data_IF_160233680974
#
_entry.id   IF_160233680974
#
_cell.length_a   1.000
_cell.length_b   1.000
_cell.length_c   1.000
_cell.angle_alpha   90.00
_cell.angle_beta   90.00
_cell.angle_gamma   90.00
#
_symmetry.space_group_name_H-M   'P 1'
#
loop_
_entity.id
_entity.type
_entity.pdbx_description
1 polymer ?
#
# COMPACT_ATOMS: atom_id res chain seq x y z
N UNK A 1 79.43 -45.04 12.55
CA UNK A 1 78.09 -45.29 13.31
C UNK A 1 77.40 -44.28 12.80
N UNK A 2 75.93 -44.62 12.13
CA UNK A 2 75.31 -43.63 11.18
C UNK A 2 73.93 -43.38 12.44
N UNK A 3 73.97 -42.00 12.70
CA UNK A 3 72.82 -41.77 13.20
C UNK A 3 72.09 -40.57 12.58
N UNK A 4 70.68 -41.38 11.93
CA UNK A 4 69.20 -40.49 11.79
C UNK A 4 69.01 -39.74 12.71
N UNK A 5 68.35 -38.49 12.14
CA UNK A 5 67.92 -37.51 13.31
C UNK A 5 66.69 -36.80 12.32
N UNK A 6 65.26 -36.97 12.44
CA UNK A 6 64.27 -36.50 12.14
C UNK A 6 63.85 -34.69 12.51
N UNK A 7 63.12 -34.66 11.33
CA UNK A 7 61.87 -34.22 11.40
C UNK A 7 61.97 -32.36 12.35
N UNK A 8 61.43 -31.27 12.03
CA UNK A 8 59.92 -30.80 11.31
C UNK A 8 60.41 -29.50 10.86
N UNK A 9 59.36 -29.97 9.37
CA UNK A 9 58.91 -28.16 9.02
C UNK A 9 57.75 -27.59 9.69
N UNK A 10 57.91 -26.74 10.32
CA UNK A 10 56.65 -25.92 10.68
C UNK A 10 56.06 -25.31 9.97
N UNK A 11 54.81 -25.83 9.28
CA UNK A 11 53.96 -24.85 8.45
C UNK A 11 53.38 -23.88 9.65
N UNK A 12 52.97 -22.91 9.33
CA UNK A 12 52.62 -21.65 10.17
C UNK A 12 51.15 -21.27 8.81
N UNK A 13 50.22 -22.01 9.84
CA UNK A 13 48.91 -21.64 8.35
C UNK A 13 48.01 -20.39 9.42
N UNK A 14 48.33 -19.20 8.40
CA UNK A 14 47.47 -18.34 9.18
C UNK A 14 46.29 -18.07 8.49
N UNK A 15 45.37 -18.58 9.52
CA UNK A 15 43.94 -18.41 8.72
C UNK A 15 43.81 -16.69 9.35
N UNK A 16 43.68 -16.41 7.89
CA UNK A 16 42.80 -15.13 7.87
C UNK A 16 41.09 -15.45 7.59
N UNK A 17 40.50 -15.35 9.65
CA UNK A 17 39.06 -15.08 9.28
C UNK A 17 38.76 -13.76 8.73
N UNK A 18 38.38 -13.90 7.32
CA UNK A 18 37.34 -12.99 6.60
C UNK A 18 36.24 -12.98 7.38
N UNK A 19 35.72 -11.63 8.04
CA UNK A 19 34.50 -11.62 8.17
C UNK A 19 33.57 -10.85 7.52
N UNK A 20 33.14 -11.61 6.73
CA UNK A 20 31.69 -10.75 5.88
C UNK A 20 30.60 -10.79 6.70
N UNK A 21 30.90 -9.33 6.61
CA UNK A 21 29.80 -8.26 6.81
C UNK A 21 28.56 -8.52 6.43
N UNK A 22 27.25 -9.59 6.01
CA UNK A 22 26.95 -9.42 5.50
C UNK A 22 25.96 -8.11 5.73
N UNK A 23 25.79 -6.87 4.93
CA UNK A 23 24.70 -5.65 5.16
C UNK A 23 23.44 -6.65 4.90
N UNK A 24 22.47 -6.81 5.48
CA UNK A 24 21.03 -7.53 5.03
C UNK A 24 20.41 -6.11 4.13
N UNK A 25 20.62 -6.21 2.73
CA UNK A 25 20.22 -5.38 2.36
C UNK A 25 18.56 -5.93 2.13
N UNK A 26 17.82 -5.09 2.52
CA UNK A 26 16.51 -5.30 2.87
C UNK A 26 15.62 -5.38 1.40
N UNK A 27 15.30 -6.66 1.45
CA UNK A 27 15.11 -6.95 -0.07
C UNK A 27 13.67 -6.25 -0.29
N UNK A 28 13.80 -5.10 -1.44
CA UNK A 28 13.10 -3.96 -1.93
C UNK A 28 11.73 -4.72 -2.73
N UNK A 29 11.03 -4.68 -1.79
CA UNK A 29 9.41 -5.40 -2.00
C UNK A 29 9.02 -5.04 -3.46
N UNK A 30 8.88 -5.50 -4.30
CA UNK A 30 8.38 -5.46 -5.36
C UNK A 30 6.64 -4.96 -5.76
N UNK A 31 6.34 -4.44 -6.66
CA UNK A 31 4.96 -4.11 -6.99
C UNK A 31 3.89 -5.37 -6.34
N UNK A 32 3.19 -4.61 -5.12
CA UNK A 32 1.56 -5.34 -4.71
C UNK A 32 0.88 -5.36 -5.07
N UNK A 33 0.17 -6.12 -5.44
CA UNK A 33 -1.26 -5.43 -6.06
C UNK A 33 -2.74 -6.01 -4.75
N UNK A 34 -3.06 -4.50 -4.01
CA UNK A 34 -4.16 -4.94 -3.08
C UNK A 34 -5.40 -5.06 -3.44
N UNK A 35 -6.04 -4.37 -4.84
CA UNK A 35 -6.96 -5.10 -5.45
C UNK A 35 -6.88 -4.31 -6.90
N UNK A 36 -7.29 -5.27 -7.78
CA UNK A 36 -7.15 -5.17 -9.22
C UNK A 36 -8.43 -5.09 -10.16
N UNK A 37 -9.60 -5.43 -9.51
CA UNK A 37 -10.75 -5.85 -9.92
C UNK A 37 -10.81 -6.53 -11.00
N UNK A 38 -9.99 -7.79 -10.87
CA UNK A 38 -10.22 -8.99 -11.94
C UNK A 38 -11.09 -9.90 -11.22
N UNK A 39 -11.56 -10.31 -10.27
CA UNK A 39 -11.99 -11.17 -9.44
C UNK A 39 -13.24 -9.93 -8.14
N UNK A 40 -14.44 -11.31 -8.48
CA UNK A 40 -15.39 -10.51 -7.73
C UNK A 40 -14.91 -10.76 -6.23
N UNK A 41 -14.34 -11.84 -5.43
CA UNK A 41 -13.48 -11.44 -4.17
C UNK A 41 -13.13 -10.17 -4.16
N UNK A 42 -12.82 -8.93 -4.96
CA UNK A 42 -12.46 -7.80 -4.71
C UNK A 42 -13.39 -7.40 -4.05
N UNK A 43 -14.72 -6.86 -4.51
CA UNK A 43 -15.84 -5.89 -4.35
C UNK A 43 -16.14 -6.57 -3.34
N UNK A 44 -16.05 -8.14 -3.07
CA UNK A 44 -16.72 -8.81 -1.57
C UNK A 44 -15.87 -8.12 -0.44
N UNK A 45 -14.58 -7.53 -0.78
CA UNK A 45 -14.13 -7.25 0.25
C UNK A 45 -14.06 -5.62 0.96
N UNK A 46 -15.30 -5.14 0.79
CA UNK A 46 -15.84 -4.18 1.33
C UNK A 46 -16.84 -3.90 1.80
N UNK A 47 -16.95 -3.36 2.77
CA UNK A 47 -17.83 -3.13 4.11
C UNK A 47 -19.11 -2.55 3.66
N UNK A 48 -19.70 -1.81 3.19
CA UNK A 48 -20.84 -0.86 2.60
C UNK A 48 -20.44 0.00 1.63
N UNK A 49 -20.49 -0.32 0.60
CA UNK A 49 -21.14 0.37 -0.46
C UNK A 49 -21.08 -0.51 -2.00
N UNK A 50 -22.28 0.03 -3.22
CA UNK A 50 -22.24 -0.81 -3.89
C UNK A 50 -21.30 -0.17 -5.25
N UNK A 51 -20.22 -0.73 -5.13
CA UNK A 51 -19.14 -0.80 -6.27
C UNK A 51 -18.92 -2.19 -7.11
N UNK A 52 -19.45 -1.78 -8.49
CA UNK A 52 -19.53 -2.40 -9.59
C UNK A 52 -18.60 -2.46 -10.47
N UNK A 53 -18.02 -3.99 -10.45
CA UNK A 53 -16.92 -4.21 -11.59
C UNK A 53 -17.35 -4.16 -12.95
N UNK A 54 -16.87 -3.11 -13.95
CA UNK A 54 -16.84 -2.73 -15.05
C UNK A 54 -15.42 -2.72 -16.00
N UNK A 55 -16.35 -2.49 -17.26
CA UNK A 55 -15.04 -2.44 -18.28
C UNK A 55 -14.22 -1.02 -18.88
N UNK A 56 -15.54 -0.40 -18.46
CA UNK A 56 -15.25 1.18 -18.20
C UNK A 56 -13.68 1.59 -17.25
N UNK A 57 -13.06 2.60 -18.28
CA UNK A 57 -11.54 3.29 -17.38
C UNK A 57 -10.91 2.14 -16.78
N UNK A 58 -10.91 0.88 -17.25
CA UNK A 58 -9.99 -0.11 -16.76
C UNK A 58 -8.34 0.22 -17.39
N UNK A 59 -7.49 0.04 -16.24
CA UNK A 59 -5.76 0.31 -16.76
C UNK A 59 -5.31 -0.25 -16.62
N UNK A 60 -5.33 -1.74 -15.89
CA UNK A 60 -4.72 -2.70 -16.00
C UNK A 60 -5.56 -4.11 -15.97
N UNK A 61 -5.72 -4.34 -17.01
CA UNK A 61 -6.83 -5.64 -16.86
C UNK A 61 -7.67 -5.29 -17.81
N UNK A 62 -8.88 -6.05 -17.29
CA UNK A 62 -10.41 -5.94 -18.30
C UNK A 62 -11.63 -4.92 -17.32
N UNK A 63 -11.11 -5.30 -16.06
CA UNK A 63 -12.04 -4.19 -15.05
C UNK A 63 -11.60 -3.28 -14.50
N UNK A 64 -12.43 -2.51 -13.79
CA UNK A 64 -12.53 -1.39 -12.73
C UNK A 64 -13.20 -1.71 -11.89
N UNK A 65 -13.45 -0.80 -10.56
CA UNK A 65 -14.38 -0.48 -9.97
C UNK A 65 -15.17 0.66 -9.35
N UNK A 66 -16.32 0.45 -10.48
CA UNK A 66 -17.34 2.04 -10.32
C UNK A 66 -17.89 1.76 -8.88
N UNK A 67 -18.06 3.56 -8.47
CA UNK A 67 -18.24 3.60 -7.29
C UNK A 67 -19.52 4.88 -7.46
N UNK A 68 -20.90 4.34 -7.74
CA UNK A 68 -21.57 5.93 -7.78
C UNK A 68 -21.43 6.58 -6.32
N UNK A 69 -21.37 8.11 -6.45
CA UNK A 69 -21.92 9.00 -5.27
C UNK A 69 -22.94 10.06 -5.07
N UNK A 70 -23.49 9.87 -4.24
CA UNK A 70 -24.82 11.43 -4.19
C UNK A 70 -24.09 12.37 -3.30
N UNK A 71 -24.47 13.59 -3.99
CA UNK A 71 -24.15 15.06 -4.03
C UNK A 71 -24.41 15.33 -2.43
N UNK A 72 -23.45 15.55 -1.91
CA UNK A 72 -23.53 16.23 -0.57
C UNK A 72 -23.60 15.47 0.77
N UNK A 73 -23.14 13.79 -0.18
CA UNK A 73 -23.34 12.85 0.89
C UNK A 73 -22.04 12.22 1.34
N UNK A 74 -21.07 11.86 2.27
CA UNK A 74 -20.11 11.53 2.49
C UNK A 74 -19.69 9.78 2.28
N UNK A 75 -19.90 9.68 1.55
CA UNK A 75 -19.60 8.11 1.27
C UNK A 75 -18.03 7.71 0.96
N UNK A 76 -18.08 6.14 1.23
CA UNK A 76 -16.69 5.61 1.72
C UNK A 76 -17.06 4.41 0.56
N UNK A 77 -15.65 3.95 -0.36
CA UNK A 77 -15.15 2.84 -0.85
C UNK A 77 -14.20 2.22 -0.05
N UNK A 78 -14.72 1.98 1.36
CA UNK A 78 -14.10 1.08 2.89
C UNK A 78 -13.94 -0.38 2.56
N UNK A 79 -12.45 -0.55 2.84
CA UNK A 79 -12.47 -2.13 2.91
C UNK A 79 -12.85 -2.70 4.28
N UNK A 80 -12.88 -4.44 4.11
CA UNK A 80 -13.33 -4.98 5.26
C UNK A 80 -12.14 -5.42 6.22
N UNK A 81 -11.89 -5.46 7.31
CA UNK A 81 -10.42 -5.47 7.61
C UNK A 81 -10.00 -7.01 7.35
N UNK A 82 -10.78 -8.26 7.09
CA UNK A 82 -10.12 -9.74 6.51
C UNK A 82 -10.10 -9.33 5.10
N UNK A 83 -10.72 -8.26 4.44
CA UNK A 83 -10.32 -7.69 2.85
C UNK A 83 -8.55 -7.30 1.87
N UNK A 84 -8.06 -7.08 3.63
CA UNK A 84 -6.63 -6.40 3.72
C UNK A 84 -6.04 -7.39 3.42
N UNK A 85 -5.74 -8.26 2.72
CA UNK A 85 -4.72 -9.23 3.01
C UNK A 85 -3.06 -8.85 3.38
N UNK A 86 -2.62 -7.72 2.70
CA UNK A 86 -1.41 -7.44 3.15
C UNK A 86 -1.10 -6.35 4.20
N UNK A 87 -1.10 -6.63 5.49
CA UNK A 87 -1.00 -5.85 6.70
C UNK A 87 0.15 -4.67 7.15
N UNK A 88 1.33 -6.03 6.49
CA UNK A 88 2.65 -5.16 6.65
C UNK A 88 3.29 -4.18 5.26
N UNK A 89 2.98 -3.22 5.65
CA UNK A 89 3.33 -2.21 4.72
C UNK A 89 4.80 -1.13 4.32
N UNK A 90 5.65 -1.35 5.71
CA UNK A 90 6.94 -0.93 5.69
C UNK A 90 7.99 -1.71 4.84
N UNK A 91 7.71 -2.18 4.13
CA UNK A 91 8.38 -2.67 3.06
C UNK A 91 8.48 -2.01 1.73
N UNK A 92 7.45 -1.23 1.38
CA UNK A 92 6.89 -0.39 0.42
C UNK A 92 7.64 1.07 0.71
N UNK A 93 7.29 1.80 -0.33
CA UNK A 93 7.57 3.41 -0.52
C UNK A 93 6.05 4.25 -0.88
N UNK A 94 5.29 3.80 -1.54
CA UNK A 94 4.14 4.50 -1.76
C UNK A 94 2.94 3.43 -2.04
N UNK A 95 1.21 3.92 -1.78
CA UNK A 95 0.31 3.24 -2.34
C UNK A 95 0.07 4.18 -3.64
N UNK A 96 -0.44 3.21 -4.63
CA UNK A 96 -0.80 4.19 -5.96
C UNK A 96 -2.38 3.26 -6.05
N UNK A 97 -2.94 4.22 -6.57
CA UNK A 97 -4.40 3.58 -7.52
C UNK A 97 -4.66 4.28 -8.53
N UNK A 98 -5.03 3.91 -9.64
CA UNK A 98 -5.43 4.56 -10.57
C UNK A 98 -6.90 4.80 -11.01
N UNK A 99 -7.43 6.36 -11.11
CA UNK A 99 -8.88 6.78 -10.81
C UNK A 99 -9.19 7.56 -11.60
N UNK A 100 -10.52 7.98 -12.48
CA UNK A 100 -11.35 8.34 -13.00
C UNK A 100 -12.49 8.85 -12.35
N UNK A 101 -12.59 10.11 -12.38
CA UNK A 101 -13.78 10.39 -11.94
C UNK A 101 -14.86 11.36 -13.16
N UNK A 102 -16.29 11.12 -13.50
CA UNK A 102 -17.31 11.30 -13.96
C UNK A 102 -17.64 12.21 -13.76
N UNK A 103 -17.45 13.28 -12.67
CA UNK A 103 -17.88 14.51 -12.29
C UNK A 103 -17.34 15.47 -13.05
N UNK A 104 -18.66 16.68 -13.77
CA UNK A 104 -18.06 18.02 -14.28
C UNK A 104 -16.91 18.55 -13.56
N UNK A 105 -16.67 18.48 -12.45
CA UNK A 105 -15.57 19.12 -11.69
C UNK A 105 -14.76 18.46 -11.00
N UNK A 106 -13.46 19.13 -10.58
CA UNK A 106 -12.66 18.50 -9.89
C UNK A 106 -13.14 17.84 -8.54
N UNK A 107 -12.67 16.28 -7.89
CA UNK A 107 -13.15 15.88 -6.66
C UNK A 107 -12.14 15.64 -5.96
N UNK A 108 -12.49 15.84 -4.64
CA UNK A 108 -11.09 15.75 -3.32
C UNK A 108 -11.96 14.47 -2.64
N UNK A 109 -10.39 13.34 -2.91
CA UNK A 109 -10.67 12.37 -2.27
C UNK A 109 -9.85 12.54 -0.82
N UNK A 110 -10.62 12.02 0.31
CA UNK A 110 -10.12 11.72 1.87
C UNK A 110 -9.57 9.99 1.69
N UNK A 111 -8.65 10.17 1.51
CA UNK A 111 -7.82 8.78 1.74
C UNK A 111 -7.72 8.54 3.55
N UNK A 112 -8.04 7.61 4.49
CA UNK A 112 -8.33 7.42 5.62
C UNK A 112 -7.24 5.93 5.76
N UNK A 113 -6.27 6.27 6.56
CA UNK A 113 -5.28 4.64 6.91
C UNK A 113 -5.62 4.71 7.78
N UNK A 114 -5.77 3.46 8.41
CA UNK A 114 -5.99 3.03 9.95
C UNK A 114 -5.32 1.93 10.54
N UNK A 115 -4.20 1.92 11.24
CA UNK A 115 -3.33 1.14 11.85
C UNK A 115 -3.38 0.76 13.23
N UNK A 116 -2.65 -0.38 14.39
CA UNK A 116 -2.94 -1.05 15.08
C UNK A 116 -1.86 -0.04 16.03
N UNK A 117 -2.17 0.47 16.65
CA UNK A 117 -1.26 1.35 17.51
C UNK A 117 -1.03 0.94 18.96
N UNK A 118 -1.38 -0.64 19.23
CA UNK A 118 -1.15 -1.46 20.33
C UNK A 118 -1.72 -1.02 21.56
N UNK A 119 -0.93 -0.92 22.63
CA UNK A 119 -1.84 -0.31 23.71
C UNK A 119 -2.64 1.20 24.02
N UNK A 120 -1.87 2.04 22.89
CA UNK A 120 -2.63 3.00 22.82
C UNK A 120 -4.21 3.10 21.73
N UNK A 121 -4.50 2.16 21.08
CA UNK A 121 -5.53 1.62 20.08
C UNK A 121 -5.37 2.32 19.21
N UNK A 122 -6.25 1.93 18.40
CA UNK A 122 -6.32 2.49 16.73
C UNK A 122 -5.95 3.82 16.71
N UNK A 123 -5.18 4.09 15.35
CA UNK A 123 -4.40 5.28 14.76
C UNK A 123 -4.94 5.32 13.68
N UNK A 124 -5.30 6.87 13.14
CA UNK A 124 -6.06 7.32 12.27
C UNK A 124 -5.07 8.54 11.17
N UNK A 125 -4.99 7.85 9.84
CA UNK A 125 -4.18 9.54 8.89
C UNK A 125 -4.96 9.60 8.00
N UNK A 126 -5.18 10.59 7.65
CA UNK A 126 -5.97 11.42 6.53
C UNK A 126 -5.07 11.72 5.68
N UNK A 127 -5.36 11.24 4.21
CA UNK A 127 -4.66 12.16 3.15
C UNK A 127 -5.51 12.55 2.38
N UNK A 128 -5.80 14.09 1.46
CA UNK A 128 -6.36 14.79 0.65
C UNK A 128 -6.09 14.50 -0.48
N UNK A 129 -6.64 14.25 -1.87
CA UNK A 129 -5.67 14.07 -2.88
C UNK A 129 -7.14 14.29 -3.96
N UNK A 130 -6.56 15.48 -5.01
CA UNK A 130 -7.47 16.29 -5.77
C UNK A 130 -7.35 15.30 -6.96
N UNK A 131 -8.79 14.81 -7.81
CA UNK A 131 -8.70 14.16 -8.56
C UNK A 131 -9.56 15.07 -10.14
N UNK A 132 -9.10 14.97 -11.06
CA UNK A 132 -9.18 15.82 -11.98
C UNK A 132 -10.69 15.28 -12.86
N UNK A 133 -11.33 16.36 -13.27
CA UNK A 133 -12.86 15.95 -13.89
C UNK A 133 -12.76 15.19 -14.95
N UNK A 134 -13.28 14.36 -15.62
CA UNK A 134 -13.09 13.80 -17.12
C UNK A 134 -11.53 13.28 -17.25
N UNK A 135 -11.11 12.68 -15.99
CA UNK A 135 -9.53 12.76 -16.65
C UNK A 135 -8.73 11.20 -16.00
N UNK A 136 -8.42 10.37 -16.99
CA UNK A 136 -7.56 9.54 -15.84
C UNK A 136 -6.23 9.78 -14.93
N UNK A 137 -6.35 9.50 -13.84
CA UNK A 137 -5.17 10.46 -12.82
C UNK A 137 -4.83 8.59 -11.74
N UNK A 138 -3.37 9.15 -12.11
CA UNK A 138 -2.82 7.78 -10.64
C UNK A 138 -2.58 8.76 -9.66
N UNK A 139 -3.07 8.60 -8.67
CA UNK A 139 -3.29 8.82 -7.49
C UNK A 139 -1.96 8.11 -6.57
N UNK A 140 -0.86 9.23 -6.12
CA UNK A 140 0.34 8.76 -5.70
C UNK A 140 0.16 8.82 -4.01
N UNK A 141 0.37 8.46 -3.02
CA UNK A 141 0.37 8.92 -1.38
C UNK A 141 2.03 7.88 -1.22
N UNK A 142 3.36 8.65 -0.51
CA UNK A 142 4.22 7.89 -0.23
C UNK A 142 3.81 7.60 1.35
N UNK A 143 4.55 6.35 1.24
CA UNK A 143 4.06 5.80 2.94
C UNK A 143 4.79 6.51 4.22
N UNK A 144 6.17 7.45 3.23
CA UNK A 144 6.93 8.29 4.50
C UNK A 144 5.80 9.44 5.63
N UNK A 145 4.94 9.66 4.16
CA UNK A 145 4.13 10.79 4.56
C UNK A 145 3.26 10.42 5.63
N UNK A 146 2.86 9.30 6.11
CA UNK A 146 1.73 8.61 6.89
C UNK A 146 2.60 7.64 8.17
N UNK A 147 4.19 8.45 8.46
CA UNK A 147 4.73 7.50 9.49
C UNK A 147 4.43 8.35 11.04
N UNK A 148 4.06 9.42 10.84
CA UNK A 148 2.83 10.51 12.08
C UNK A 148 1.69 10.97 11.63
N UNK A 149 1.03 11.01 12.95
CA UNK A 149 -0.43 11.61 12.80
C UNK A 149 -0.06 12.86 12.88
N UNK A 150 -1.08 13.77 13.19
CA UNK A 150 -1.27 15.51 12.93
C UNK A 150 -0.70 15.74 14.31
N UNK A 151 -0.65 15.33 15.37
CA UNK A 151 0.00 15.39 16.63
C UNK A 151 1.46 15.01 16.57
N UNK A 152 1.98 14.57 15.47
CA UNK A 152 3.59 13.88 15.45
C UNK A 152 3.76 12.82 15.83
N UNK A 153 2.49 11.73 16.20
CA UNK A 153 2.67 10.43 17.73
C UNK A 153 2.97 9.51 16.27
N UNK A 154 3.68 8.19 15.98
CA UNK A 154 3.77 7.46 15.29
C UNK A 154 3.23 6.62 14.91
N UNK A 155 3.05 6.01 13.54
CA UNK A 155 1.53 5.65 12.81
C UNK A 155 2.24 4.46 12.84
N UNK A 156 1.97 3.35 12.86
CA UNK A 156 2.83 1.55 12.48
C UNK A 156 2.05 1.08 10.79
N UNK A 157 2.55 1.61 10.19
CA UNK A 157 2.85 1.48 8.48
C UNK A 157 2.71 -0.38 8.47
N UNK A 158 3.20 -1.12 9.51
CA UNK A 158 3.92 -2.39 9.61
C UNK A 158 2.49 -2.90 10.36
N UNK A 159 1.39 -2.57 10.58
CA UNK A 159 0.63 -2.56 11.61
C UNK A 159 -1.08 -2.66 10.69
N UNK A 160 -1.29 -2.35 8.88
CA UNK A 160 -2.25 -1.62 8.73
C UNK A 160 -3.57 -2.73 8.93
N UNK A 161 -5.10 -2.02 9.63
CA UNK A 161 -5.91 -2.55 9.61
C UNK A 161 -6.79 -2.32 8.77
N UNK A 162 -7.00 -1.20 8.61
CA UNK A 162 -8.38 -0.62 7.62
C UNK A 162 -7.32 0.62 6.57
N UNK A 163 -8.25 0.41 5.59
CA UNK A 163 -7.84 1.34 4.11
C UNK A 163 -9.04 1.96 3.37
N UNK A 164 -9.76 3.20 3.63
CA UNK A 164 -10.71 3.62 3.54
C UNK A 164 -10.88 5.42 2.10
N UNK A 165 -11.64 4.94 0.97
CA UNK A 165 -11.37 6.73 0.10
C UNK A 165 -12.41 6.75 0.48
N UNK A 166 -13.05 8.33 1.21
CA UNK A 166 -13.70 9.11 0.88
C UNK A 166 -14.21 10.30 0.18
N UNK A 167 -15.45 10.24 -0.31
CA UNK A 167 -15.36 11.70 -0.84
C UNK A 167 -17.10 12.23 -0.78
N UNK A 168 -17.27 13.21 -0.87
CA UNK A 168 -18.23 14.39 -0.58
C UNK A 168 -18.58 15.12 -1.94
N UNK A 169 -19.46 14.55 -2.83
CA UNK A 169 -19.16 15.85 -4.41
C UNK A 169 -20.18 16.54 -4.06
N UNK A 170 -20.00 17.48 -4.98
CA UNK A 170 -21.33 18.69 -4.85
C UNK A 170 -22.71 18.26 -5.84
N UNK A 171 -22.18 17.27 -6.55
CA UNK A 171 -23.54 16.84 -7.59
C UNK A 171 -23.16 15.18 -7.34
N UNK A 172 -24.08 14.55 -8.14
CA UNK A 172 -24.41 13.35 -8.04
C UNK A 172 -23.10 13.03 -8.58
N UNK A 173 -22.69 11.12 -9.15
CA UNK A 173 -21.74 10.83 -10.05
C UNK A 173 -21.07 9.71 -9.94
N UNK A 174 -19.78 9.40 -10.76
CA UNK A 174 -19.12 8.11 -10.18
C UNK A 174 -18.36 8.42 -10.46
N UNK A 175 -17.00 7.58 -9.65
CA UNK A 175 -15.46 7.68 -9.81
C UNK A 175 -14.92 6.01 -9.86
N UNK A 176 -14.51 5.96 -10.87
CA UNK A 176 -13.87 4.59 -11.45
C UNK A 176 -12.64 3.91 -11.00
N UNK A 177 -12.16 3.21 -9.50
CA UNK A 177 -10.96 2.92 -9.24
C UNK A 177 -10.65 1.38 -10.13
N UNK A 178 -9.11 1.68 -10.30
CA UNK A 178 -8.61 0.36 -10.63
C UNK A 178 -7.07 0.41 -10.22
N UNK A 179 -6.34 -0.84 -10.02
CA UNK A 179 -5.04 -1.04 -9.72
C UNK A 179 -4.40 -0.08 -8.46
N UNK A 180 -5.14 -0.56 -7.50
CA UNK A 180 -4.29 -0.55 -5.95
C UNK A 180 -3.70 -1.25 -5.78
N UNK A 181 -2.42 -0.46 -5.18
CA UNK A 181 -1.13 -1.45 -4.86
C UNK A 181 -0.11 -0.73 -4.15
N UNK A 182 0.74 -1.45 -3.89
CA UNK A 182 1.94 -1.14 -2.66
C UNK A 182 3.00 -0.92 -3.75
N UNK A 183 3.69 0.03 -3.64
CA UNK A 183 5.24 -0.25 -4.52
C UNK A 183 6.48 0.99 -3.96
#
# INVERSE_FOLDING_TARGET
MKKLFNVSAVIVFSLIAATVVFAEEKEKKTETSLFNFENSSDINSFESFSGQMVAEHAKKGAQSCKVSFTANQKQSLAIKEEGLTVKDWSGYKELKFDVYSNFNEDVQLQVKFVSDGGAQGERSIFIYKKVPSKKDHTVTIKLKSIEKDENGADFEVSKMIRFRINCTPSTDGEIYFDNIRLE
#
